data_IF_786012104045
#
_entry.id   IF_786012104045
#
_cell.length_a   1.000
_cell.length_b   1.000
_cell.length_c   1.000
_cell.angle_alpha   90.00
_cell.angle_beta   90.00
_cell.angle_gamma   90.00
#
_symmetry.space_group_name_H-M   'P 1'
#
loop_
_entity.id
_entity.type
_entity.pdbx_description
1 polymer ?
#
# COMPACT_ATOMS: atom_id res chain seq x y z
N UNK A 1 -22.07 0.44 -22.25
CA UNK A 1 -20.89 0.47 -21.51
C UNK A 1 -20.99 -0.33 -20.00
N UNK A 2 -20.18 -1.20 -20.79
CA UNK A 2 -19.57 -1.89 -19.47
C UNK A 2 -19.33 -1.35 -18.31
N UNK A 3 -19.28 -1.08 -16.75
CA UNK A 3 -19.23 -0.09 -15.89
C UNK A 3 -18.02 -0.98 -15.82
N UNK A 4 -16.53 -0.90 -15.45
CA UNK A 4 -15.40 -1.27 -14.89
C UNK A 4 -14.71 -1.21 -13.86
N UNK A 5 -14.89 -0.22 -13.20
CA UNK A 5 -14.90 0.33 -11.86
C UNK A 5 -16.28 -0.63 -10.92
N UNK A 6 -16.17 -1.04 -10.10
CA UNK A 6 -17.12 -2.02 -9.21
C UNK A 6 -17.71 -1.49 -8.17
N UNK A 7 -16.76 -0.53 -7.37
CA UNK A 7 -16.54 -0.54 -5.96
C UNK A 7 -15.34 0.69 -5.98
N UNK A 8 -15.69 1.89 -5.17
CA UNK A 8 -14.56 2.95 -4.70
C UNK A 8 -14.80 3.02 -3.73
N UNK A 9 -14.28 3.27 -2.89
CA UNK A 9 -13.55 3.83 -0.73
C UNK A 9 -12.63 4.93 -0.76
N UNK A 10 -13.10 6.05 -0.58
CA UNK A 10 -12.07 6.55 0.03
C UNK A 10 -11.91 6.61 1.60
N UNK A 11 -11.18 5.84 1.70
CA UNK A 11 -10.62 5.55 3.69
C UNK A 11 -10.39 6.31 4.75
N UNK A 12 -9.38 7.21 3.61
CA UNK A 12 -8.83 7.89 4.24
C UNK A 12 -7.95 9.04 3.54
N UNK A 13 -7.27 10.12 4.36
CA UNK A 13 -6.55 10.98 3.29
C UNK A 13 -5.20 10.18 2.76
N UNK A 14 -4.98 9.19 3.12
CA UNK A 14 -3.52 8.22 2.89
C UNK A 14 -4.50 6.92 2.23
N UNK A 15 -5.78 6.33 1.88
CA UNK A 15 -5.69 5.51 1.83
C UNK A 15 -6.76 5.49 0.76
N UNK A 16 -7.41 4.82 -0.49
CA UNK A 16 -8.01 4.63 -1.15
C UNK A 16 -8.01 3.12 -1.43
N UNK A 17 -9.44 2.53 -1.93
CA UNK A 17 -9.76 1.56 -2.17
C UNK A 17 -10.63 1.20 -3.56
N UNK A 18 -10.33 1.08 -4.00
CA UNK A 18 -10.39 0.53 -6.04
C UNK A 18 -10.80 -0.90 -5.97
N UNK A 19 -12.29 -1.21 -6.51
CA UNK A 19 -12.28 -2.30 -6.52
C UNK A 19 -12.27 -2.64 -8.60
N UNK A 20 -12.30 -3.29 -9.16
CA UNK A 20 -12.03 -3.51 -11.09
C UNK A 20 -12.58 -4.83 -11.33
N UNK A 21 -13.10 -4.84 -12.20
CA UNK A 21 -13.23 -5.80 -13.09
C UNK A 21 -12.46 -6.46 -14.17
N UNK A 22 -12.04 -7.96 -13.73
CA UNK A 22 -11.25 -8.42 -14.44
C UNK A 22 -12.11 -9.34 -15.46
N UNK A 23 -11.20 -9.76 -16.29
CA UNK A 23 -11.70 -11.06 -16.63
C UNK A 23 -11.54 -12.24 -16.64
N UNK A 24 -11.05 -12.55 -15.79
CA UNK A 24 -10.75 -14.00 -14.87
C UNK A 24 -11.36 -13.47 -13.34
N UNK A 25 -10.65 -12.95 -13.26
CA UNK A 25 -10.55 -12.48 -11.34
C UNK A 25 -11.00 -11.02 -11.24
N UNK A 26 -11.64 -10.44 -10.16
CA UNK A 26 -11.79 -8.90 -10.08
C UNK A 26 -10.79 -8.77 -9.33
N UNK A 27 -9.55 -7.24 -9.33
CA UNK A 27 -9.02 -6.82 -8.10
C UNK A 27 -9.26 -6.10 -7.66
N UNK A 28 -8.98 -6.02 -6.38
CA UNK A 28 -9.26 -5.15 -4.98
C UNK A 28 -7.61 -4.32 -5.27
N UNK A 29 -7.66 -2.88 -5.46
CA UNK A 29 -6.56 -1.96 -5.61
C UNK A 29 -6.90 -1.04 -4.30
N UNK A 30 -5.91 -0.91 -3.33
CA UNK A 30 -5.47 -0.47 -2.29
C UNK A 30 -4.24 0.82 -2.45
N UNK A 31 -4.64 1.81 -2.92
CA UNK A 31 -3.48 3.16 -3.30
C UNK A 31 -3.42 3.52 -1.73
N UNK A 32 -2.18 3.64 -1.35
CA UNK A 32 -1.28 3.75 -0.48
C UNK A 32 -0.42 5.30 -0.29
N UNK A 33 -0.59 6.30 0.70
CA UNK A 33 0.73 6.99 0.82
C UNK A 33 0.87 6.91 2.74
N UNK A 34 1.86 6.06 2.79
CA UNK A 34 2.14 6.12 4.17
C UNK A 34 3.04 6.59 4.75
N UNK A 35 2.86 7.17 6.17
CA UNK A 35 3.57 8.32 7.01
C UNK A 35 4.49 7.87 6.65
N UNK A 36 5.76 9.16 7.16
CA UNK A 36 7.15 9.16 6.82
C UNK A 36 7.84 8.39 7.57
N UNK A 37 9.11 7.82 8.02
CA UNK A 37 10.11 7.42 9.22
C UNK A 37 9.83 8.61 10.23
N UNK A 38 10.00 9.86 9.79
CA UNK A 38 9.74 10.57 11.43
C UNK A 38 8.62 11.20 11.44
N UNK A 39 7.52 10.31 11.24
CA UNK A 39 5.92 10.46 11.60
C UNK A 39 5.92 9.63 13.08
N UNK A 40 5.21 10.46 14.03
CA UNK A 40 4.62 9.38 14.89
C UNK A 40 4.35 8.69 14.63
N UNK A 41 4.66 7.77 15.89
CA UNK A 41 4.30 6.69 15.96
C UNK A 41 3.31 5.90 16.49
N UNK A 42 2.01 6.85 16.74
CA UNK A 42 0.35 6.48 16.92
C UNK A 42 0.10 7.11 15.52
N UNK A 43 0.44 7.98 14.67
CA UNK A 43 0.46 8.20 13.43
C UNK A 43 0.51 6.60 12.22
N UNK A 44 1.90 5.89 12.43
CA UNK A 44 1.97 4.91 11.94
C UNK A 44 1.23 3.77 12.35
N UNK A 45 0.53 3.50 13.23
CA UNK A 45 -0.19 2.07 13.92
C UNK A 45 -1.47 3.05 13.60
N UNK A 46 -1.64 3.83 13.50
CA UNK A 46 -3.03 4.22 12.47
C UNK A 46 -3.65 3.89 11.07
N UNK A 47 -2.45 4.28 10.71
CA UNK A 47 -2.18 3.91 9.44
C UNK A 47 -2.10 2.65 8.82
N UNK A 48 -1.24 1.65 9.92
CA UNK A 48 -1.18 0.37 9.50
C UNK A 48 -1.55 -0.16 10.01
N UNK A 49 -3.19 -0.26 10.88
CA UNK A 49 -4.08 -0.55 11.41
C UNK A 49 -5.07 -0.53 10.52
N UNK A 50 -5.20 0.65 10.09
CA UNK A 50 -6.47 0.80 9.14
C UNK A 50 -6.13 -0.03 7.37
N UNK A 51 -4.60 0.05 6.76
CA UNK A 51 -4.70 -0.52 6.24
C UNK A 51 -4.54 -2.06 5.72
N UNK A 52 -4.30 -2.99 7.51
CA UNK A 52 -4.59 -4.39 7.53
C UNK A 52 -6.12 -4.76 7.33
N UNK A 53 -7.05 -3.67 8.09
CA UNK A 53 -8.25 -3.88 7.86
C UNK A 53 -9.25 -3.76 6.86
N UNK A 54 -8.55 -3.17 5.89
CA UNK A 54 -9.16 -2.71 4.30
C UNK A 54 -8.62 -3.66 3.32
N UNK A 55 -7.11 -4.18 3.50
CA UNK A 55 -6.84 -5.54 3.17
C UNK A 55 -7.41 -6.73 3.56
N UNK A 56 -7.94 -6.98 5.13
CA UNK A 56 -8.87 -8.15 5.13
C UNK A 56 -10.60 -8.71 4.75
N UNK A 57 -10.91 -6.75 4.56
CA UNK A 57 -12.01 -6.80 4.17
C UNK A 57 -12.37 -6.83 2.39
N UNK A 58 -11.15 -7.10 1.47
CA UNK A 58 -11.14 -7.14 0.40
C UNK A 58 -11.83 -9.08 -0.34
N UNK A 59 -12.56 -8.68 -1.09
CA UNK A 59 -13.06 -9.98 -1.11
C UNK A 59 -12.09 -11.42 -1.83
N UNK A 60 -12.24 -12.71 -0.82
CA UNK A 60 -10.93 -13.60 -1.09
C UNK A 60 -10.75 -13.82 -2.64
N UNK A 61 -11.63 -13.78 -3.18
CA UNK A 61 -11.60 -14.38 -4.52
C UNK A 61 -10.87 -13.20 -5.53
N UNK A 62 -10.76 -11.86 -5.43
CA UNK A 62 -9.85 -11.10 -5.69
C UNK A 62 -8.58 -11.09 -5.72
N UNK A 63 -7.58 -10.54 -6.88
CA UNK A 63 -6.25 -10.40 -6.85
C UNK A 63 -6.32 -9.19 -5.66
N UNK A 64 -5.63 -9.04 -4.32
CA UNK A 64 -5.18 -7.84 -4.14
C UNK A 64 -3.91 -7.41 -4.22
N UNK A 65 -3.78 -6.28 -4.66
CA UNK A 65 -2.91 -5.19 -5.08
C UNK A 65 -2.49 -3.94 -4.14
N UNK A 66 -1.73 -3.89 -3.05
CA UNK A 66 -1.05 -2.38 -2.33
C UNK A 66 0.20 -2.00 -3.46
N UNK A 67 -0.41 -0.66 -3.64
CA UNK A 67 -0.32 0.18 -4.22
C UNK A 67 -0.02 1.43 -4.00
N UNK A 68 0.74 2.47 -4.32
CA UNK A 68 1.51 4.06 -4.16
C UNK A 68 2.99 3.98 -3.82
N UNK A 69 2.95 4.94 -2.72
CA UNK A 69 3.93 5.14 -2.04
C UNK A 69 4.20 4.77 -0.71
N UNK A 70 5.02 3.83 -0.51
CA UNK A 70 4.96 2.61 1.07
C UNK A 70 5.81 3.81 2.05
N UNK A 71 6.42 4.53 1.65
CA UNK A 71 7.79 5.44 2.38
C UNK A 71 8.64 4.63 2.91
N UNK A 72 8.55 3.09 2.56
CA UNK A 72 9.34 2.07 3.50
C UNK A 72 10.75 2.31 2.74
N UNK A 73 11.59 2.46 4.41
CA UNK A 73 12.83 2.04 4.55
C UNK A 73 13.49 0.64 4.39
N UNK A 74 14.15 0.18 3.12
CA UNK A 74 14.40 -1.35 2.61
C UNK A 74 15.84 -1.35 3.14
N UNK A 75 16.39 -1.93 3.98
CA UNK A 75 17.60 -3.08 4.26
C UNK A 75 18.82 -1.74 4.38
N UNK A 76 19.81 -2.38 4.87
CA UNK A 76 21.12 -1.62 4.54
C UNK A 76 22.27 -2.94 4.19
N UNK A 77 21.27 -3.67 4.03
CA UNK A 77 22.66 -5.40 3.27
C UNK A 77 23.12 -4.79 1.75
N UNK A 78 23.71 -5.04 1.32
CA UNK A 78 24.24 -4.60 0.31
C UNK A 78 24.15 -5.69 -0.84
N UNK A 79 23.70 -7.36 -0.76
CA UNK A 79 22.61 -7.34 -1.51
C UNK A 79 21.67 -6.93 -1.96
N UNK A 80 21.12 -5.77 -1.17
CA UNK A 80 19.80 -4.83 -2.10
C UNK A 80 20.28 -3.77 -2.69
N UNK A 81 21.65 -3.10 -2.49
CA UNK A 81 22.17 -2.04 -3.12
C UNK A 81 22.09 -2.18 -4.81
N UNK A 82 22.11 -2.89 -5.47
CA UNK A 82 21.86 -2.83 -7.13
C UNK A 82 20.00 -2.74 -7.19
N UNK A 83 19.27 -2.90 -6.37
CA UNK A 83 18.04 -2.12 -6.74
C UNK A 83 17.56 -0.67 -5.57
N UNK A 84 18.30 -0.74 -4.46
CA UNK A 84 17.90 0.38 -3.65
C UNK A 84 19.08 1.92 -4.06
N UNK A 85 19.71 1.27 -4.47
CA UNK A 85 21.59 2.03 -4.36
C UNK A 85 22.53 2.36 -3.26
N UNK A 86 23.16 2.90 -3.24
CA UNK A 86 24.36 3.02 -2.04
C UNK A 86 24.19 3.46 -1.08
N UNK A 87 22.88 4.79 -1.66
CA UNK A 87 22.81 5.74 -0.58
C UNK A 87 21.42 5.80 -0.03
N UNK A 88 20.95 4.54 0.60
CA UNK A 88 19.77 4.30 1.43
C UNK A 88 19.31 5.28 2.30
N UNK A 89 18.00 5.55 2.96
CA UNK A 89 17.73 6.28 3.95
C UNK A 89 17.97 5.16 4.96
N UNK A 90 17.82 4.14 4.84
CA UNK A 90 18.12 3.57 6.51
C UNK A 90 19.79 3.89 7.53
N UNK A 91 20.46 4.65 6.49
CA UNK A 91 22.22 4.56 7.34
C UNK A 91 21.63 6.01 8.35
N UNK A 92 20.81 6.43 8.35
CA UNK A 92 20.62 8.17 9.12
C UNK A 92 20.39 7.68 10.47
N UNK A 93 20.17 6.43 11.31
CA UNK A 93 19.92 6.07 12.75
C UNK A 93 21.08 5.53 13.46
#
# INVERSE_FOLDING_TARGET
>A
MSQLVIDFRPISPRICYLRLKGRFRNYSLLSVHAPTEISQEEEKDIFYNELEKCFDECPRGDIKLVIGDCNAQVGKERIYEPTIGQHSAYAQT
#
